data_IF_468133055437
#
_entry.id   IF_468133055437
#
_cell.length_a   1.000
_cell.length_b   1.000
_cell.length_c   1.000
_cell.angle_alpha   90.00
_cell.angle_beta   90.00
_cell.angle_gamma   90.00
#
_symmetry.space_group_name_H-M   'P 1'
#
loop_
_entity.id
_entity.type
_entity.pdbx_description
1 polymer ?
#
# COMPACT_ATOMS: atom_id res chain seq x y z
N UNK A 1 3.84 7.27 23.81
CA UNK A 1 4.72 8.22 23.67
C UNK A 1 4.57 9.20 22.47
N UNK A 2 5.95 9.97 23.02
CA UNK A 2 5.74 11.55 21.75
C UNK A 2 6.10 11.12 20.24
N UNK A 3 5.74 12.29 19.52
CA UNK A 3 6.40 11.78 18.31
C UNK A 3 7.43 11.59 17.65
N UNK A 4 8.56 12.07 18.37
CA UNK A 4 9.59 11.68 18.01
C UNK A 4 10.25 9.95 18.44
N UNK A 5 9.62 9.84 19.36
CA UNK A 5 9.64 8.11 19.60
C UNK A 5 8.68 7.13 18.84
N UNK A 6 7.61 7.46 18.23
CA UNK A 6 6.50 6.81 17.27
C UNK A 6 7.31 6.67 16.20
N UNK A 7 8.16 8.06 15.39
CA UNK A 7 8.47 8.02 14.44
C UNK A 7 9.71 7.24 14.26
N UNK A 8 10.38 7.02 15.25
CA UNK A 8 11.72 5.88 15.46
C UNK A 8 11.17 4.42 15.20
N UNK A 9 9.62 3.96 16.24
CA UNK A 9 9.55 2.82 16.05
C UNK A 9 9.15 2.61 14.83
N UNK A 10 7.98 3.67 14.33
CA UNK A 10 7.16 3.11 12.81
C UNK A 10 8.77 3.17 11.73
N UNK A 11 9.21 3.36 11.44
CA UNK A 11 10.16 3.35 10.88
C UNK A 11 9.85 4.94 9.84
N UNK A 12 9.22 6.29 10.46
CA UNK A 12 8.55 6.75 9.33
C UNK A 12 9.04 8.58 9.14
N UNK A 13 8.59 9.31 8.83
CA UNK A 13 8.98 10.64 8.58
C UNK A 13 7.88 11.45 9.64
N UNK A 14 8.05 12.74 10.35
CA UNK A 14 7.50 13.60 11.10
C UNK A 14 6.20 13.72 9.79
N UNK A 15 6.35 14.36 8.68
CA UNK A 15 5.80 14.83 7.46
C UNK A 15 4.42 13.42 7.33
N UNK A 16 4.88 12.26 7.69
CA UNK A 16 3.85 11.26 7.33
C UNK A 16 2.85 11.27 8.04
N UNK A 17 3.31 11.18 9.12
CA UNK A 17 2.89 10.96 10.33
C UNK A 17 1.41 12.21 10.51
N UNK A 18 2.16 13.68 10.11
CA UNK A 18 1.06 14.52 10.36
C UNK A 18 0.14 14.54 9.16
N UNK A 19 0.56 14.01 7.96
CA UNK A 19 -0.41 14.27 6.87
C UNK A 19 -1.64 12.59 7.07
N UNK A 20 -1.41 11.75 7.77
CA UNK A 20 -1.99 11.00 8.44
C UNK A 20 -2.91 11.48 9.69
N UNK A 21 -2.50 12.24 10.05
CA UNK A 21 -3.33 13.04 11.17
C UNK A 21 -4.44 14.17 10.72
N UNK A 22 -3.57 14.94 9.73
CA UNK A 22 -4.44 16.26 8.69
C UNK A 22 -5.91 14.77 8.12
N UNK A 23 -5.24 14.02 7.68
CA UNK A 23 -6.92 13.17 6.80
C UNK A 23 -7.58 12.25 7.84
N UNK A 24 -7.37 12.32 9.10
CA UNK A 24 -8.21 11.99 9.87
C UNK A 24 -7.91 10.51 10.37
N UNK A 25 -6.93 9.96 9.23
CA UNK A 25 -6.46 8.89 9.76
C UNK A 25 -6.12 7.93 10.94
N UNK A 26 -5.00 9.00 11.34
CA UNK A 26 -4.49 8.81 12.51
C UNK A 26 -5.22 9.69 13.38
N UNK A 27 -5.39 9.33 14.79
CA UNK A 27 -5.72 10.69 15.97
C UNK A 27 -5.04 10.35 17.45
N UNK A 28 -3.73 10.73 17.39
CA UNK A 28 -3.70 11.04 18.81
C UNK A 28 -4.03 11.37 19.63
N UNK A 29 -3.86 11.37 20.92
CA UNK A 29 -4.54 12.23 21.99
C UNK A 29 -3.41 13.27 22.14
N UNK A 30 -3.43 14.15 23.11
CA UNK A 30 -2.61 15.21 23.60
C UNK A 30 -1.81 15.00 24.89
N UNK A 31 -0.57 15.18 25.05
CA UNK A 31 -0.13 15.07 26.45
C UNK A 31 0.55 16.79 26.63
N UNK A 32 0.03 17.75 27.05
CA UNK A 32 0.33 19.08 27.57
C UNK A 32 -0.04 19.75 25.61
N UNK A 33 0.71 20.24 25.01
CA UNK A 33 0.89 21.00 23.60
C UNK A 33 1.35 19.77 22.71
N UNK A 34 2.07 18.41 23.07
CA UNK A 34 2.32 17.89 22.25
C UNK A 34 1.75 16.26 21.93
N UNK A 35 1.42 16.01 20.89
CA UNK A 35 0.68 14.22 20.63
C UNK A 35 1.41 13.21 21.41
N UNK A 36 0.67 12.42 21.91
CA UNK A 36 0.41 11.14 22.50
C UNK A 36 0.10 10.39 21.85
N UNK A 37 1.01 9.35 21.42
CA UNK A 37 0.97 7.80 20.83
C UNK A 37 0.47 6.65 21.57
N UNK A 38 -0.64 5.92 21.88
CA UNK A 38 -0.09 4.72 22.57
C UNK A 38 -0.78 3.63 21.58
N UNK A 39 -0.62 2.18 21.84
CA UNK A 39 -0.84 1.03 21.40
C UNK A 39 -1.65 1.16 20.55
N UNK A 40 -2.90 1.98 20.35
CA UNK A 40 -3.97 2.54 19.43
C UNK A 40 -3.66 2.68 17.92
N UNK A 41 -2.70 4.01 18.43
CA UNK A 41 -2.12 5.36 17.26
C UNK A 41 -0.85 4.00 16.57
N UNK A 42 -0.29 2.94 17.13
CA UNK A 42 0.86 2.16 16.58
C UNK A 42 -0.56 1.09 15.81
N UNK A 43 -1.61 0.64 16.16
CA UNK A 43 -1.80 -0.37 15.46
C UNK A 43 -2.72 0.22 13.92
N UNK A 44 -3.12 1.57 14.26
CA UNK A 44 -3.35 2.15 13.23
C UNK A 44 -2.85 2.42 12.34
N UNK A 45 -1.23 2.26 12.59
CA UNK A 45 -0.53 3.10 11.42
C UNK A 45 0.07 1.97 10.83
N UNK A 46 0.03 0.88 11.54
CA UNK A 46 0.44 -0.29 10.81
C UNK A 46 -0.39 -0.69 10.19
N UNK A 47 -1.75 -0.88 10.55
CA UNK A 47 -2.78 -0.88 9.15
C UNK A 47 -3.00 -0.54 8.23
N UNK A 48 -2.74 0.57 8.24
CA UNK A 48 -2.54 1.92 7.36
C UNK A 48 -1.16 1.51 6.39
N UNK A 49 0.00 1.02 6.63
CA UNK A 49 0.62 0.59 5.88
C UNK A 49 0.45 -0.58 4.75
N UNK A 50 -0.27 -1.98 5.47
CA UNK A 50 -0.53 -2.57 5.50
C UNK A 50 -1.50 -2.79 3.70
N UNK A 51 -2.35 -1.90 4.38
CA UNK A 51 -3.36 -1.35 3.28
C UNK A 51 -3.01 -0.69 2.10
N UNK A 52 -1.88 0.27 2.00
CA UNK A 52 -0.94 0.67 0.91
C UNK A 52 0.02 -0.39 0.44
N UNK A 53 0.43 -1.27 1.21
CA UNK A 53 0.99 -2.22 0.52
C UNK A 53 0.47 -3.18 -0.05
N UNK A 54 -0.96 -3.37 -0.07
CA UNK A 54 -2.11 -4.02 -0.92
C UNK A 54 -2.67 -2.99 -2.04
N UNK A 55 -1.87 -1.74 -2.26
CA UNK A 55 -2.21 -1.18 -3.50
C UNK A 55 -3.82 -0.32 -3.09
N UNK A 56 -4.00 -0.22 -1.88
CA UNK A 56 -5.11 0.97 -1.51
C UNK A 56 -4.46 2.79 -1.09
N UNK A 57 -5.37 3.50 -2.04
CA UNK A 57 -4.71 4.77 -1.99
C UNK A 57 -5.57 4.97 -0.26
N UNK A 58 -4.34 6.47 0.10
CA UNK A 58 -5.21 7.06 1.75
C UNK A 58 -6.70 6.85 1.42
N UNK A 59 -6.74 8.02 0.33
CA UNK A 59 -8.67 7.97 0.55
C UNK A 59 -9.13 6.65 0.22
N UNK A 60 -8.97 5.81 -0.25
CA UNK A 60 -9.82 4.51 -0.48
C UNK A 60 -9.29 3.99 0.78
N UNK A 61 -8.30 4.27 2.13
CA UNK A 61 -8.83 3.77 3.53
C UNK A 61 -8.99 4.91 4.00
N UNK A 62 -9.70 5.60 4.12
CA UNK A 62 -10.51 6.86 4.65
C UNK A 62 -12.01 6.77 4.69
N UNK A 63 -12.02 6.13 3.19
CA UNK A 63 -13.54 5.55 2.87
C UNK A 63 -13.77 4.46 3.46
N UNK A 64 -13.23 3.85 3.56
CA UNK A 64 -13.05 2.19 4.23
C UNK A 64 -13.53 2.68 5.88
N UNK A 65 -12.67 3.85 6.45
CA UNK A 65 -12.74 3.63 7.93
C UNK A 65 -14.32 4.60 8.23
N UNK A 66 -14.74 5.82 7.58
CA UNK A 66 -15.79 6.40 7.31
C UNK A 66 -16.81 5.15 7.25
N UNK A 67 -16.83 4.55 6.65
CA UNK A 67 -18.18 3.57 6.43
C UNK A 67 -18.16 2.36 7.62
N UNK A 68 -16.95 2.19 8.06
CA UNK A 68 -16.85 1.18 9.31
C UNK A 68 -17.38 1.98 10.51
N UNK A 69 -17.01 3.68 10.54
CA UNK A 69 -17.77 4.12 11.42
C UNK A 69 -19.30 4.29 11.17
N UNK A 70 -19.69 4.65 10.23
CA UNK A 70 -20.87 4.98 10.20
C UNK A 70 -22.02 3.78 9.94
N UNK A 71 -21.40 2.34 9.67
CA UNK A 71 -22.06 1.06 9.32
C UNK A 71 -21.83 0.17 10.19
N UNK A 72 -21.08 -0.12 10.84
CA UNK A 72 -20.67 -1.06 12.09
C UNK A 72 -20.59 -2.76 11.66
N UNK A 73 -20.43 -3.72 11.22
CA UNK A 73 -20.55 -4.19 10.94
C UNK A 73 -21.35 -5.20 10.02
N UNK A 74 -22.37 -3.47 9.56
CA UNK A 74 -23.57 -3.93 8.52
C UNK A 74 -23.42 -4.96 7.50
N UNK A 75 -24.69 -5.05 6.77
CA UNK A 75 -24.25 -6.02 5.57
C UNK A 75 -23.66 -5.46 4.94
N UNK A 76 -24.21 -3.81 4.76
CA UNK A 76 -24.14 -2.22 3.56
C UNK A 76 -22.35 -2.16 3.57
N UNK A 77 -21.62 -2.58 4.69
CA UNK A 77 -20.32 -2.13 5.16
C UNK A 77 -19.56 -3.35 3.85
N UNK A 78 -20.13 -4.83 4.49
CA UNK A 78 -19.27 -5.88 3.98
C UNK A 78 -19.65 -5.42 2.38
N UNK A 79 -20.93 -5.30 1.83
CA UNK A 79 -20.89 -5.15 0.85
C UNK A 79 -19.97 -4.09 -0.39
N UNK A 80 -19.78 -2.91 0.39
CA UNK A 80 -18.74 -2.24 -0.05
C UNK A 80 -17.48 -2.62 -0.17
N UNK A 81 -17.48 -3.16 0.82
CA UNK A 81 -15.66 -3.73 1.11
C UNK A 81 -15.23 -4.43 0.32
N UNK A 82 -16.35 -5.65 0.23
CA UNK A 82 -16.07 -6.60 -1.05
C UNK A 82 -16.09 -6.45 -2.16
N UNK A 83 -16.74 -4.93 -2.67
CA UNK A 83 -16.44 -4.28 -4.19
C UNK A 83 -15.10 -3.99 -3.95
N UNK A 84 -14.55 -3.18 -3.39
CA UNK A 84 -13.61 -2.52 -3.26
C UNK A 84 -12.31 -3.36 -3.14
N UNK A 85 -12.18 -4.49 -2.57
CA UNK A 85 -11.25 -5.64 -2.76
C UNK A 85 -11.79 -6.67 -4.09
N UNK A 86 -12.60 -6.40 -4.81
CA UNK A 86 -12.41 -7.26 -6.08
C UNK A 86 -12.29 -6.42 -7.21
N UNK A 87 -12.00 -5.07 -7.02
CA UNK A 87 -11.72 -4.26 -7.40
C UNK A 87 -10.00 -3.82 -8.24
N UNK A 88 -9.74 -4.17 -6.30
CA UNK A 88 -7.96 -4.23 -6.03
C UNK A 88 -7.59 -5.46 -6.69
N UNK A 89 -8.78 -6.78 -6.72
CA UNK A 89 -8.17 -7.56 -7.28
C UNK A 89 -8.19 -7.64 -9.26
N UNK A 90 -8.85 -7.10 -9.70
CA UNK A 90 -9.26 -6.78 -10.94
C UNK A 90 -7.84 -5.89 -11.68
N UNK A 91 -7.82 -5.00 -10.32
CA UNK A 91 -6.39 -4.32 -11.09
C UNK A 91 -5.31 -5.32 -11.21
N UNK A 92 -4.79 -5.62 -10.43
CA UNK A 92 -3.86 -6.55 -9.78
C UNK A 92 -3.54 -7.43 -11.02
N UNK A 93 -4.99 -8.19 -11.57
CA UNK A 93 -4.85 -8.99 -12.27
C UNK A 93 -4.46 -8.70 -13.65
N UNK A 94 -4.94 -7.34 -14.30
CA UNK A 94 -4.61 -6.59 -14.98
C UNK A 94 -2.70 -6.27 -15.14
N UNK A 95 -2.49 -5.84 -13.90
CA UNK A 95 -0.58 -5.72 -13.92
C UNK A 95 -0.20 -6.94 -14.04
N UNK A 96 -0.49 -7.92 -13.71
CA UNK A 96 0.03 -9.16 -13.61
C UNK A 96 0.25 -9.79 -15.28
N UNK A 97 -0.92 -9.81 -16.00
CA UNK A 97 -0.99 -9.98 -17.71
C UNK A 97 0.10 -8.93 -17.71
N UNK A 98 -0.05 -7.99 -17.67
CA UNK A 98 1.51 -6.92 -18.63
C UNK A 98 2.68 -7.24 -18.11
N UNK A 99 2.99 -8.00 -16.97
CA UNK A 99 4.08 -7.94 -16.50
C UNK A 99 4.41 -9.41 -17.11
N UNK A 100 3.64 -10.50 -17.45
CA UNK A 100 4.11 -11.61 -17.55
C UNK A 100 4.09 -11.77 -19.49
N UNK A 101 3.49 -10.69 -20.05
CA UNK A 101 3.52 -10.44 -20.93
C UNK A 101 5.23 -9.40 -22.01
N UNK A 102 5.34 -8.79 -20.92
CA UNK A 102 6.60 -8.05 -20.82
C UNK A 102 7.81 -8.75 -20.88
N UNK A 103 8.13 -9.41 -19.20
CA UNK A 103 9.04 -11.02 -19.55
C UNK A 103 8.94 -11.58 -20.23
N UNK A 104 7.98 -12.33 -21.19
CA UNK A 104 8.13 -13.43 -22.13
C UNK A 104 8.80 -12.49 -23.69
N UNK A 105 8.14 -11.52 -23.95
CA UNK A 105 9.29 -10.54 -25.41
C UNK A 105 10.82 -10.01 -24.46
N UNK A 106 10.90 -10.11 -23.27
CA UNK A 106 12.31 -9.38 -23.16
C UNK A 106 13.18 -11.17 -22.91
N UNK A 107 12.36 -12.27 -22.77
CA UNK A 107 13.37 -13.76 -22.68
C UNK A 107 13.32 -14.07 -24.70
N UNK A 108 12.55 -13.57 -25.58
CA UNK A 108 12.52 -13.64 -26.71
C UNK A 108 13.50 -12.95 -27.60
N UNK A 109 13.78 -11.58 -26.67
CA UNK A 109 14.93 -10.49 -26.93
C UNK A 109 16.06 -11.39 -26.72
N UNK A 110 16.14 -11.79 -25.56
CA UNK A 110 17.24 -12.53 -24.85
C UNK A 110 17.75 -13.55 -25.24
N UNK A 111 17.01 -14.67 -26.29
CA UNK A 111 17.10 -15.35 -26.95
C UNK A 111 18.23 -15.13 -28.46
N UNK A 112 17.34 -14.40 -29.07
CA UNK A 112 17.51 -13.48 -30.12
C UNK A 112 19.34 -13.33 -29.87
N UNK A 113 19.22 -12.68 -28.76
CA UNK A 113 20.60 -12.18 -28.50
C UNK A 113 21.63 -13.33 -28.55
N UNK A 114 21.34 -14.13 -27.67
CA UNK A 114 22.37 -14.97 -26.84
C UNK A 114 22.66 -16.02 -28.52
N UNK A 115 21.19 -16.31 -29.43
CA UNK A 115 22.03 -17.01 -30.65
C UNK A 115 22.64 -15.85 -31.60
N UNK A 116 22.86 -14.43 -31.79
CA UNK A 116 23.72 -13.91 -32.40
C UNK A 116 24.81 -14.07 -31.88
N UNK A 117 25.23 -13.52 -29.99
CA UNK A 117 26.69 -13.87 -29.80
C UNK A 117 27.20 -14.94 -30.01
N UNK A 118 26.43 -16.36 -30.42
CA UNK A 118 26.98 -17.43 -30.38
C UNK A 118 27.29 -17.83 -31.57
N UNK A 119 26.75 -16.89 -32.82
CA UNK A 119 26.97 -17.09 -33.94
C UNK A 119 28.14 -15.90 -34.12
N UNK A 120 28.55 -15.48 -33.68
CA UNK A 120 29.58 -14.31 -34.33
C UNK A 120 30.95 -14.77 -33.13
N UNK A 121 30.94 -15.86 -31.81
CA UNK A 121 31.86 -16.26 -31.39
C UNK A 121 32.31 -17.09 -32.48
N UNK A 122 31.45 -18.45 -33.06
CA UNK A 122 31.66 -19.24 -34.08
C UNK A 122 32.57 -18.68 -35.33
N UNK A 123 32.47 -17.20 -35.91
CA UNK A 123 32.48 -17.13 -37.63
C UNK A 123 34.57 -16.38 -36.85
N UNK A 124 34.54 -16.93 -35.60
CA UNK A 124 36.09 -16.54 -35.28
C UNK A 124 36.93 -17.83 -35.22
#
# INVERSE_FOLDING_TARGET
MYLKEFIQKENTTPDTVRHYIYLKLLNPGRKGRNYWFTENETDTFEAIKEFQDLGFSLQEIKDIKKLHDESCSTEKQHKQNLKLIKEKIAVISVKINKLKTQKKVLEEVGDILQKKSTIETRKK
#
